data_IF_734017799950
#
_entry.id   IF_734017799950
#
_cell.length_a   1.000
_cell.length_b   1.000
_cell.length_c   1.000
_cell.angle_alpha   90.00
_cell.angle_beta   90.00
_cell.angle_gamma   90.00
#
_symmetry.space_group_name_H-M   'P 1'
#
loop_
_entity.id
_entity.type
_entity.pdbx_description
1 polymer ?
#
# COMPACT_ATOMS: atom_id res chain seq x y z
N UNK A 1 -7.63 6.33 15.70
CA UNK A 1 -8.14 6.25 14.45
C UNK A 1 -9.37 7.46 14.65
N UNK A 2 -9.81 8.16 13.42
CA UNK A 2 -11.33 8.60 13.46
C UNK A 2 -12.35 8.21 13.16
N UNK A 3 -13.49 7.89 14.35
CA UNK A 3 -14.82 7.66 13.99
C UNK A 3 -15.77 8.84 13.90
N UNK A 4 -16.77 8.78 12.67
CA UNK A 4 -17.77 9.23 12.60
C UNK A 4 -18.58 8.78 13.08
N UNK A 5 -19.76 8.73 13.22
CA UNK A 5 -21.60 8.25 13.83
C UNK A 5 -21.65 7.19 12.35
N UNK A 6 -20.67 7.25 11.12
CA UNK A 6 -21.27 6.40 9.88
C UNK A 6 -19.97 5.63 9.68
N UNK A 7 -19.39 5.82 10.69
CA UNK A 7 -18.09 4.93 10.03
C UNK A 7 -18.59 3.71 9.96
N UNK A 8 -17.72 3.07 8.74
CA UNK A 8 -17.88 1.78 9.03
C UNK A 8 -17.44 0.75 9.31
N UNK A 9 -18.15 0.05 9.92
CA UNK A 9 -17.93 -1.02 10.84
C UNK A 9 -16.55 -2.08 10.35
N UNK A 10 -16.92 -2.12 9.05
CA UNK A 10 -16.15 -3.13 8.31
C UNK A 10 -14.58 -2.73 7.82
N UNK A 11 -14.27 -1.01 8.32
CA UNK A 11 -12.93 -0.61 7.91
C UNK A 11 -12.23 -0.34 9.15
N UNK A 12 -12.86 -1.21 10.37
CA UNK A 12 -12.16 -0.96 11.48
C UNK A 12 -11.56 -2.37 11.60
N UNK A 13 -12.37 -3.82 11.54
CA UNK A 13 -11.71 -4.87 11.75
C UNK A 13 -10.89 -5.20 11.48
N UNK A 14 -9.91 -4.59 10.53
CA UNK A 14 -8.82 -5.25 9.69
C UNK A 14 -7.76 -4.49 10.65
N UNK A 15 -7.57 -3.21 11.26
CA UNK A 15 -6.40 -2.27 11.77
C UNK A 15 -7.01 -3.09 13.70
N UNK A 16 -8.01 -3.14 13.99
CA UNK A 16 -8.29 -4.38 15.12
C UNK A 16 -7.72 -5.40 14.99
N UNK A 17 -7.66 -6.42 14.48
CA UNK A 17 -7.12 -7.68 13.86
C UNK A 17 -5.51 -7.85 14.02
N UNK A 18 -4.97 -6.14 13.19
CA UNK A 18 -3.12 -6.13 13.27
C UNK A 18 -2.97 -5.62 14.37
N UNK A 19 -3.82 -4.96 15.16
CA UNK A 19 -3.57 -4.56 16.80
C UNK A 19 -3.29 -5.60 17.55
N UNK A 20 -4.31 -6.99 17.63
CA UNK A 20 -4.39 -7.73 18.16
C UNK A 20 -3.55 -8.91 18.36
N UNK A 21 -2.50 -8.53 16.31
CA UNK A 21 -1.60 -9.96 16.08
C UNK A 21 -0.31 -9.28 16.23
N UNK A 22 -0.49 -7.92 16.67
CA UNK A 22 0.86 -7.25 17.36
C UNK A 22 1.47 -7.61 18.83
N UNK A 23 0.15 -7.56 19.47
CA UNK A 23 0.10 -7.99 20.68
C UNK A 23 0.59 -9.30 21.17
N UNK A 24 0.28 -10.27 20.31
CA UNK A 24 0.58 -11.69 20.67
C UNK A 24 2.35 -11.90 19.86
N UNK A 25 2.17 -11.11 18.94
CA UNK A 25 3.83 -11.33 18.47
C UNK A 25 4.48 -11.01 19.26
N UNK A 26 4.94 -9.60 19.77
CA UNK A 26 5.47 -8.81 21.05
C UNK A 26 5.19 -9.80 22.19
N UNK A 27 4.19 -10.31 22.48
CA UNK A 27 4.82 -11.67 23.94
C UNK A 27 5.27 -13.11 23.54
N UNK A 28 5.29 -13.34 22.36
CA UNK A 28 5.48 -14.91 21.80
C UNK A 28 7.03 -14.77 21.69
N UNK A 29 7.28 -13.06 21.24
CA UNK A 29 9.20 -12.74 20.98
C UNK A 29 9.47 -12.27 22.79
N UNK A 30 9.43 -12.28 23.72
CA UNK A 30 9.78 -12.33 25.49
C UNK A 30 10.84 -11.51 25.23
N UNK A 31 10.36 -10.23 24.12
CA UNK A 31 11.30 -8.58 24.38
C UNK A 31 12.20 -8.82 23.77
N UNK A 32 12.80 -10.06 23.19
CA UNK A 32 14.16 -9.63 22.67
C UNK A 32 14.04 -9.21 21.15
N UNK A 33 13.09 -8.89 20.64
CA UNK A 33 13.26 -8.26 19.53
C UNK A 33 12.89 -6.47 19.04
N UNK A 34 12.53 -5.93 20.57
CA UNK A 34 12.45 -4.51 20.84
C UNK A 34 10.99 -4.10 19.99
N UNK A 35 10.14 -5.20 19.71
CA UNK A 35 9.02 -4.96 19.08
C UNK A 35 7.68 -4.42 19.89
N UNK A 36 7.45 -3.17 19.96
CA UNK A 36 6.19 -2.60 20.81
C UNK A 36 5.21 -2.92 20.01
N UNK A 37 4.24 -3.24 21.21
CA UNK A 37 2.74 -3.94 20.46
C UNK A 37 1.94 -2.04 19.42
N UNK A 38 1.34 -2.39 18.69
CA UNK A 38 0.44 -1.59 17.80
C UNK A 38 -0.45 -1.12 19.06
N UNK A 39 -0.60 0.21 19.93
CA UNK A 39 -1.62 0.59 20.56
C UNK A 39 -2.49 1.57 19.50
N UNK A 40 -3.85 0.86 19.14
CA UNK A 40 -4.67 1.47 18.75
C UNK A 40 -6.16 2.57 19.60
N UNK A 41 -6.16 3.64 19.39
CA UNK A 41 -7.26 4.23 19.97
C UNK A 41 -8.04 4.71 18.73
N UNK A 42 -9.08 4.42 19.43
CA UNK A 42 -10.60 5.16 18.33
C UNK A 42 -10.85 5.94 19.34
N UNK A 43 -11.14 7.09 18.42
CA UNK A 43 -11.76 8.57 18.32
C UNK A 43 -12.62 8.96 18.17
N UNK A 44 -13.59 9.87 18.44
CA UNK A 44 -14.83 10.92 17.98
C UNK A 44 -14.57 12.14 18.21
N UNK A 45 -15.55 12.85 17.87
CA UNK A 45 -15.41 14.96 17.90
C UNK A 45 -16.10 14.49 19.43
N UNK A 46 -15.99 14.89 20.35
CA UNK A 46 -16.49 15.29 21.99
C UNK A 46 -17.97 15.98 21.37
N UNK A 47 -18.16 16.96 20.31
CA UNK A 47 -19.41 17.64 19.61
C UNK A 47 -20.74 16.42 19.78
N UNK A 48 -20.43 15.48 19.38
CA UNK A 48 -21.23 14.44 18.91
C UNK A 48 -21.89 13.69 20.18
N UNK A 49 -21.95 14.27 21.55
CA UNK A 49 -22.21 13.95 22.26
C UNK A 49 -22.79 12.02 22.65
N UNK A 50 -22.68 11.45 21.96
CA UNK A 50 -22.83 9.89 22.01
C UNK A 50 -21.87 9.55 21.33
N UNK A 51 -21.28 8.14 21.60
CA UNK A 51 -20.09 7.55 21.10
C UNK A 51 -20.22 6.76 19.77
N UNK A 52 -19.73 7.06 18.45
CA UNK A 52 -20.42 6.45 17.17
C UNK A 52 -19.82 4.92 17.43
N UNK A 53 -18.81 4.62 18.39
CA UNK A 53 -18.92 3.32 19.16
C UNK A 53 -18.34 3.12 20.18
N UNK A 54 -18.87 2.19 20.97
CA UNK A 54 -18.66 1.95 22.75
C UNK A 54 -17.05 2.33 23.18
N UNK A 55 -16.36 1.71 22.25
CA UNK A 55 -14.63 1.84 22.54
C UNK A 55 -14.31 3.05 22.40
N UNK A 56 -15.04 3.79 21.44
CA UNK A 56 -14.55 5.50 21.28
C UNK A 56 -14.67 6.21 21.99
N UNK A 57 -13.34 7.01 22.23
CA UNK A 57 -12.77 8.14 23.19
C UNK A 57 -13.38 9.55 22.50
N UNK A 58 -13.96 10.26 22.95
CA UNK A 58 -14.22 11.92 23.08
C UNK A 58 -12.61 12.01 22.91
N UNK A 59 -12.80 13.39 21.52
CA UNK A 59 -11.41 13.90 21.40
C UNK A 59 -11.74 15.50 20.80
N UNK A 60 -11.42 16.58 21.48
CA UNK A 60 -11.50 17.86 20.85
C UNK A 60 -10.47 17.84 19.76
N UNK A 61 -10.87 18.47 18.89
CA UNK A 61 -9.88 18.64 17.27
C UNK A 61 -9.30 19.87 17.29
N UNK A 62 -7.99 20.11 18.17
CA UNK A 62 -7.43 21.18 18.04
C UNK A 62 -5.84 21.03 18.53
N UNK A 63 -4.92 21.64 17.70
CA UNK A 63 -3.63 21.87 18.39
C UNK A 63 -3.45 21.69 19.61
N UNK A 64 -2.09 20.46 19.88
CA UNK A 64 -1.96 20.31 21.31
C UNK A 64 -2.65 19.13 21.67
N UNK A 65 -2.02 18.50 22.58
CA UNK A 65 -2.37 17.59 23.67
C UNK A 65 -1.80 16.37 23.29
N UNK A 66 -2.42 15.15 22.85
CA UNK A 66 -1.64 13.85 22.89
C UNK A 66 -1.17 13.75 21.23
N UNK A 67 -0.29 13.13 21.01
CA UNK A 67 0.45 12.24 20.00
C UNK A 67 0.46 11.48 19.23
N UNK A 68 -0.03 11.27 18.03
CA UNK A 68 -0.18 9.58 17.63
C UNK A 68 0.79 9.68 16.45
N UNK A 69 1.59 8.75 16.16
CA UNK A 69 2.78 8.61 15.22
C UNK A 69 1.64 8.24 13.93
N UNK A 70 0.84 7.90 13.22
CA UNK A 70 0.03 7.25 12.86
C UNK A 70 -1.38 7.90 12.74
N UNK A 71 -2.10 8.59 12.30
CA UNK A 71 -3.53 9.04 11.97
C UNK A 71 -4.24 8.64 11.24
N UNK A 72 -5.43 7.65 11.27
CA UNK A 72 -6.17 6.92 10.50
C UNK A 72 -7.68 7.80 10.26
N UNK A 73 -7.66 8.14 9.24
CA UNK A 73 -9.48 8.56 9.15
C UNK A 73 -10.17 7.49 8.22
N UNK A 74 -11.45 6.95 9.18
CA UNK A 74 -12.21 6.02 8.34
C UNK A 74 -13.31 6.85 7.09
N UNK A 75 -13.59 5.56 6.40
CA UNK A 75 -14.69 5.69 5.32
C UNK A 75 -15.67 5.70 6.56
N UNK A 76 -16.68 7.21 6.28
CA UNK A 76 -17.54 7.08 6.92
C UNK A 76 -18.92 6.96 5.51
N UNK A 77 -20.33 7.59 5.60
CA UNK A 77 -21.26 8.05 4.59
C UNK A 77 -20.75 8.74 3.85
N UNK A 78 -20.89 8.89 2.60
CA UNK A 78 -20.62 10.03 2.24
C UNK A 78 -21.22 11.31 2.37
N UNK A 79 -21.03 12.74 2.75
CA UNK A 79 -21.55 13.66 3.02
C UNK A 79 -22.74 13.69 1.59
N UNK A 80 -23.54 14.18 1.70
CA UNK A 80 -24.93 13.88 1.19
C UNK A 80 -24.81 14.87 0.24
N UNK A 81 -24.00 16.01 0.25
CA UNK A 81 -23.79 17.88 -0.10
C UNK A 81 -22.64 17.95 -0.20
N UNK A 82 -21.96 18.37 -1.18
CA UNK A 82 -20.55 18.23 -1.30
C UNK A 82 -19.59 19.38 -0.57
N UNK A 83 -20.27 19.83 -0.11
CA UNK A 83 -19.98 21.27 1.05
C UNK A 83 -19.41 21.22 2.16
N UNK A 84 -19.42 19.66 2.86
CA UNK A 84 -18.87 19.30 4.30
C UNK A 84 -17.48 18.36 3.77
N UNK A 85 -16.49 18.74 3.25
CA UNK A 85 -15.51 17.56 3.27
C UNK A 85 -14.16 17.47 4.71
N UNK A 86 -14.71 18.46 5.17
CA UNK A 86 -14.03 18.63 6.60
C UNK A 86 -14.64 19.52 7.81
N UNK A 87 -14.59 19.24 8.62
CA UNK A 87 -14.18 20.48 9.83
C UNK A 87 -13.28 21.37 10.14
N UNK A 88 -13.19 22.69 10.00
CA UNK A 88 -11.76 23.53 9.90
C UNK A 88 -10.98 22.94 10.99
N UNK A 89 -11.70 22.47 12.26
CA UNK A 89 -10.87 22.30 13.71
C UNK A 89 -10.15 20.57 13.15
N UNK A 90 -10.88 19.69 12.70
CA UNK A 90 -10.59 18.30 11.89
C UNK A 90 -9.45 18.68 11.23
N UNK A 91 -9.51 19.43 10.09
CA UNK A 91 -8.17 19.72 9.29
C UNK A 91 -7.06 20.76 10.09
N UNK A 92 -7.03 21.54 10.62
CA UNK A 92 -6.43 21.82 11.59
C UNK A 92 -5.54 20.87 12.38
N UNK A 93 -6.21 20.02 13.25
CA UNK A 93 -5.81 18.97 13.87
C UNK A 93 -4.83 18.38 13.07
N UNK A 94 -5.30 17.57 12.13
CA UNK A 94 -4.68 16.63 11.22
C UNK A 94 -3.31 17.22 10.52
N UNK A 95 -3.38 18.56 9.96
CA UNK A 95 -2.05 19.36 9.79
C UNK A 95 -1.42 19.26 11.23
N UNK A 96 -1.78 19.76 11.61
CA UNK A 96 -1.03 19.61 13.55
C UNK A 96 -0.29 18.37 13.80
N UNK A 97 -1.00 17.31 13.57
CA UNK A 97 0.04 15.61 13.69
C UNK A 97 0.69 15.48 12.64
N UNK A 98 0.60 16.00 11.30
CA UNK A 98 1.37 15.93 9.45
C UNK A 98 2.91 16.68 10.19
N UNK A 99 2.99 17.73 10.45
CA UNK A 99 3.42 18.82 10.72
C UNK A 99 4.75 18.13 11.51
N UNK A 100 4.12 17.33 12.57
CA UNK A 100 5.06 16.64 13.57
C UNK A 100 5.83 15.52 13.65
N UNK A 101 5.29 15.10 12.23
CA UNK A 101 5.65 13.68 11.47
C UNK A 101 5.08 12.75 11.87
N UNK A 102 3.37 12.77 12.23
CA UNK A 102 2.86 11.72 12.26
C UNK A 102 2.44 11.24 10.86
N UNK A 103 2.04 10.09 10.73
CA UNK A 103 1.31 9.78 9.17
C UNK A 103 0.02 9.91 8.97
N UNK A 104 -0.63 10.51 8.21
CA UNK A 104 -1.97 10.81 8.23
C UNK A 104 -2.39 9.54 6.60
N UNK A 105 -3.91 8.84 7.15
CA UNK A 105 -4.35 7.83 6.40
C UNK A 105 -5.60 7.97 6.14
N UNK A 106 -5.93 8.40 4.77
CA UNK A 106 -7.48 8.31 4.57
C UNK A 106 -8.20 7.01 3.93
N UNK A 107 -9.04 6.72 4.03
CA UNK A 107 -9.61 5.41 3.06
C UNK A 107 -11.25 6.06 2.85
N UNK A 108 -11.83 5.63 1.33
CA UNK A 108 -12.94 5.67 1.46
C UNK A 108 -13.39 7.56 1.15
N UNK A 109 -14.39 7.94 1.56
CA UNK A 109 -14.79 9.37 2.33
C UNK A 109 -13.92 9.93 3.27
N UNK A 110 -13.07 9.35 3.96
CA UNK A 110 -12.12 9.69 4.90
C UNK A 110 -10.43 10.25 4.02
N UNK A 111 -10.51 10.14 2.63
CA UNK A 111 -10.01 11.14 1.96
C UNK A 111 -10.36 12.49 1.76
N UNK A 112 -11.31 13.16 1.76
CA UNK A 112 -11.84 14.06 1.53
C UNK A 112 -11.58 14.80 2.75
N UNK A 113 -11.55 14.34 3.79
CA UNK A 113 -11.06 15.34 4.67
C UNK A 113 -9.84 15.42 4.95
N UNK A 114 -8.69 14.64 4.53
CA UNK A 114 -7.27 14.75 4.21
C UNK A 114 -7.32 15.82 2.75
N UNK A 115 -7.85 15.84 2.07
CA UNK A 115 -7.61 16.98 0.68
C UNK A 115 -8.43 18.40 1.26
N UNK A 116 -9.72 18.44 2.35
CA UNK A 116 -9.96 19.50 3.21
C UNK A 116 -8.95 20.18 3.86
N UNK A 117 -7.55 19.43 4.85
CA UNK A 117 -6.79 20.10 5.01
C UNK A 117 -5.82 19.95 4.38
N UNK A 118 -5.76 20.48 3.12
CA UNK A 118 -4.55 20.47 2.29
C UNK A 118 -3.59 19.65 2.34
N UNK A 119 -3.71 17.88 2.51
CA UNK A 119 -2.75 17.39 3.01
C UNK A 119 -2.34 16.56 2.17
N UNK A 120 -2.95 16.67 0.54
CA UNK A 120 -3.28 16.08 -0.51
C UNK A 120 -2.89 16.92 -2.11
N UNK A 121 -2.23 18.48 -1.45
CA UNK A 121 -1.91 19.00 -2.54
C UNK A 121 -0.66 19.17 -3.47
N UNK A 122 -0.52 19.22 -4.54
CA UNK A 122 0.99 18.91 -5.14
C UNK A 122 0.93 16.94 -5.18
N UNK A 123 0.47 16.66 -4.85
CA UNK A 123 0.80 15.34 -4.66
C UNK A 123 -0.15 14.00 -4.92
N UNK A 124 0.01 12.64 -5.88
CA UNK A 124 -0.81 11.94 -5.40
C UNK A 124 -1.84 11.41 -5.07
N UNK A 125 -3.66 11.37 -4.39
CA UNK A 125 -4.41 10.93 -3.80
C UNK A 125 -5.49 9.94 -4.69
N UNK A 126 -5.41 8.89 -3.76
CA UNK A 126 -6.62 8.17 -4.50
C UNK A 126 -8.30 8.43 -3.99
N UNK A 127 -8.60 9.18 -4.90
CA UNK A 127 -10.01 9.68 -4.52
C UNK A 127 -10.96 9.27 -4.87
N UNK A 128 -12.49 8.54 -4.04
CA UNK A 128 -13.01 8.09 -4.74
C UNK A 128 -14.17 8.71 -5.84
N UNK A 129 -14.06 7.52 -6.84
CA UNK A 129 -14.24 7.99 -8.52
C UNK A 129 -15.82 9.29 -8.73
N UNK A 130 -16.52 8.54 -7.81
CA UNK A 130 -17.45 9.33 -7.43
C UNK A 130 -17.46 11.30 -6.90
N UNK A 131 -16.15 11.33 -6.65
CA UNK A 131 -15.77 12.62 -5.75
C UNK A 131 -14.61 13.60 -6.64
N UNK A 132 -14.15 12.54 -7.57
CA UNK A 132 -13.19 13.00 -8.53
C UNK A 132 -13.12 14.45 -9.35
N UNK A 133 -14.65 14.81 -9.56
CA UNK A 133 -14.56 15.92 -10.62
C UNK A 133 -14.69 16.96 -9.21
N UNK A 134 -15.25 16.64 -8.37
CA UNK A 134 -15.61 18.28 -7.63
C UNK A 134 -14.24 17.84 -6.53
N UNK A 135 -13.23 16.88 -6.31
CA UNK A 135 -11.71 17.15 -6.17
C UNK A 135 -11.04 18.36 -6.61
N UNK A 136 -11.27 17.57 -7.87
CA UNK A 136 -10.24 18.52 -9.45
C UNK A 136 -10.87 20.21 -9.19
N UNK A 137 -12.47 20.25 -9.27
CA UNK A 137 -12.70 21.51 -8.83
C UNK A 137 -12.01 22.58 -7.94
N UNK A 138 -11.83 21.65 -6.32
CA UNK A 138 -11.68 22.34 -5.39
C UNK A 138 -10.50 22.31 -4.95
N UNK A 139 -9.77 21.05 -5.29
CA UNK A 139 -8.07 21.07 -5.14
C UNK A 139 -7.71 20.62 -6.33
N UNK A 140 -7.35 21.89 -7.60
CA UNK A 140 -6.83 21.50 -8.53
C UNK A 140 -5.32 20.97 -8.64
N UNK A 141 -4.51 21.27 -7.55
CA UNK A 141 -3.58 20.62 -7.23
C UNK A 141 -3.24 19.06 -7.06
N UNK A 142 -3.79 18.60 -6.62
CA UNK A 142 -4.03 17.17 -6.15
C UNK A 142 -4.32 16.08 -7.57
N UNK A 143 -3.30 15.60 -7.87
CA UNK A 143 -3.17 14.40 -8.89
C UNK A 143 -3.81 13.36 -8.50
N UNK A 144 -4.78 12.88 -9.33
CA UNK A 144 -5.56 11.60 -9.32
C UNK A 144 -5.17 10.64 -9.63
N UNK A 145 -4.65 9.79 -8.54
CA UNK A 145 -4.09 7.95 -8.65
C UNK A 145 -5.21 7.21 -9.40
N UNK A 146 -4.95 6.49 -9.87
CA UNK A 146 -5.74 5.24 -10.68
C UNK A 146 -6.54 4.61 -9.66
N UNK A 147 -7.84 3.90 -10.02
CA UNK A 147 -8.81 3.24 -9.02
C UNK A 147 -8.08 2.40 -8.92
N UNK A 148 -8.71 2.07 -7.32
CA UNK A 148 -8.03 1.04 -6.88
C UNK A 148 -6.47 0.86 -6.51
N UNK A 149 -5.59 2.05 -6.68
CA UNK A 149 -4.56 2.10 -6.27
C UNK A 149 -4.36 2.88 -4.98
N UNK A 150 -3.54 2.25 -3.74
CA UNK A 150 -2.92 3.36 -2.76
C UNK A 150 -1.60 4.08 -3.14
N UNK A 151 -2.24 5.29 -2.99
CA UNK A 151 -1.20 6.50 -3.05
C UNK A 151 -0.37 6.62 -1.94
N UNK A 152 1.10 7.51 -1.93
CA UNK A 152 1.33 7.77 -0.81
C UNK A 152 2.06 9.02 -1.55
N UNK A 153 1.94 10.22 -0.56
CA UNK A 153 2.78 11.56 -0.58
C UNK A 153 2.72 11.92 0.25
N UNK A 154 4.02 12.32 1.04
CA UNK A 154 5.07 13.35 1.90
C UNK A 154 3.72 12.92 3.16
N UNK A 155 4.12 11.72 3.50
CA UNK A 155 3.46 10.29 4.75
C UNK A 155 1.89 10.69 5.04
N UNK A 156 1.56 10.52 3.77
CA UNK A 156 -0.13 10.47 3.70
C UNK A 156 -0.22 9.57 2.51
N UNK A 157 -1.24 8.73 3.42
CA UNK A 157 -1.79 7.33 2.88
C UNK A 157 -3.11 7.80 2.47
N UNK A 158 -3.37 7.52 1.05
CA UNK A 158 -5.00 6.98 0.79
C UNK A 158 -5.29 5.90 -0.51
N UNK A 159 -6.39 5.84 0.24
CA UNK A 159 -7.20 4.68 -0.88
C UNK A 159 -8.63 4.35 -1.08
N UNK A 160 -9.14 4.98 -2.02
CA UNK A 160 -9.85 4.88 -2.37
C UNK A 160 -11.50 4.51 -2.35
N UNK A 161 -11.69 2.86 -2.11
CA UNK A 161 -12.02 2.34 -2.19
C UNK A 161 -12.28 1.22 -0.38
N UNK A 162 -13.29 1.15 -0.14
CA UNK A 162 -13.18 0.79 1.64
C UNK A 162 -12.84 -0.91 1.45
N UNK A 163 -12.99 -1.66 0.14
CA UNK A 163 -12.21 -2.61 0.09
C UNK A 163 -10.81 -3.11 0.00
N UNK A 164 -10.11 -2.15 -0.11
CA UNK A 164 -8.71 -1.32 -0.03
C UNK A 164 -8.20 -1.62 1.55
N UNK A 165 -9.01 -1.50 2.35
CA UNK A 165 -8.70 -1.51 3.80
C UNK A 165 -7.80 -2.44 4.63
N UNK A 166 -7.31 -3.99 3.34
CA UNK A 166 -6.66 -5.07 4.25
C UNK A 166 -5.21 -4.97 3.18
N UNK A 167 -5.41 -4.41 2.28
CA UNK A 167 -4.00 -3.53 1.35
C UNK A 167 -3.20 -2.79 2.42
N UNK A 168 -4.04 -1.32 2.12
CA UNK A 168 -3.33 -0.47 3.22
C UNK A 168 -2.97 -0.99 4.48
N UNK A 169 -3.73 -1.64 5.19
CA UNK A 169 -3.40 -2.57 6.48
C UNK A 169 -1.78 -2.95 6.67
N UNK A 170 -2.09 -4.16 5.34
CA UNK A 170 -0.69 -4.79 5.29
C UNK A 170 0.77 -3.85 4.67
N UNK A 171 0.48 -2.61 3.71
CA UNK A 171 1.22 -1.33 3.34
C UNK A 171 1.50 -0.94 4.80
N UNK A 172 0.53 -0.32 5.28
CA UNK A 172 0.98 0.20 6.56
C UNK A 172 2.02 -0.69 7.47
N UNK A 173 1.59 -1.83 7.80
CA UNK A 173 2.79 -3.00 8.82
C UNK A 173 3.78 -3.09 8.01
N UNK A 174 3.98 -3.33 6.78
CA UNK A 174 5.44 -3.56 6.32
C UNK A 174 6.15 -1.91 6.15
N UNK A 175 5.71 -0.66 6.30
CA UNK A 175 6.34 0.65 6.68
C UNK A 175 6.74 0.88 8.01
N UNK A 176 5.63 0.36 9.00
CA UNK A 176 6.11 0.72 10.27
C UNK A 176 6.37 0.07 11.34
N UNK A 177 6.41 -1.55 10.79
CA UNK A 177 7.12 -2.87 11.41
C UNK A 177 7.92 -3.57 11.29
N UNK A 178 7.48 -4.26 10.30
CA UNK A 178 8.42 -5.24 9.52
C UNK A 178 7.37 -5.83 8.54
N UNK A 179 8.24 -6.27 7.44
CA UNK A 179 8.30 -7.38 6.01
C UNK A 179 7.21 -8.33 6.58
N UNK A 180 7.70 -9.84 7.76
CA UNK A 180 7.40 -10.40 8.69
C UNK A 180 5.92 -10.61 9.29
N UNK A 181 5.78 -9.29 10.13
CA UNK A 181 4.88 -8.82 10.59
C UNK A 181 3.46 -8.91 9.08
N UNK A 182 3.89 -8.06 8.80
CA UNK A 182 2.82 -7.67 7.34
C UNK A 182 2.37 -9.40 6.39
N UNK A 183 3.72 -10.21 5.96
CA UNK A 183 3.34 -10.98 5.59
C UNK A 183 2.24 -12.16 6.19
N UNK A 184 2.69 -12.13 7.70
CA UNK A 184 1.88 -12.98 8.67
C UNK A 184 0.43 -12.35 8.57
N UNK A 185 0.42 -11.46 8.99
CA UNK A 185 -1.38 -10.38 8.22
C UNK A 185 -1.83 -11.03 7.56
N UNK A 186 -1.18 -11.05 6.09
CA UNK A 186 -1.56 -11.04 4.96
C UNK A 186 -1.99 -12.21 4.82
N UNK A 187 -1.38 -13.49 5.44
CA UNK A 187 -1.95 -14.68 4.69
C UNK A 187 -2.92 -14.96 6.11
N UNK A 188 -2.95 -14.87 7.37
CA UNK A 188 -3.83 -14.75 8.20
C UNK A 188 -5.45 -14.42 7.42
N UNK A 189 -5.28 -13.13 7.19
CA UNK A 189 -6.90 -12.50 6.17
C UNK A 189 -6.76 -13.10 4.87
N UNK A 190 -5.97 -14.12 4.39
CA UNK A 190 -6.29 -14.75 2.85
C UNK A 190 -6.51 -13.77 1.93
N UNK A 191 -5.29 -12.62 2.16
CA UNK A 191 -5.33 -12.08 0.98
C UNK A 191 -4.18 -12.49 -0.20
N UNK A 192 -4.69 -12.36 -1.56
CA UNK A 192 -3.39 -12.86 -2.33
C UNK A 192 -2.01 -11.83 -1.79
N UNK A 193 -0.86 -12.76 -2.18
CA UNK A 193 0.26 -12.08 -2.66
C UNK A 193 0.23 -10.67 -3.40
N UNK A 194 -0.16 -10.59 -4.74
CA UNK A 194 -0.46 -9.51 -5.18
C UNK A 194 -1.67 -8.85 -4.78
N UNK A 195 -2.49 -8.71 -3.27
CA UNK A 195 -3.41 -7.70 -3.30
C UNK A 195 -2.46 -6.42 -2.81
N UNK A 196 -0.78 -6.84 -2.50
CA UNK A 196 -0.37 -5.63 -2.02
C UNK A 196 1.02 -5.56 -3.07
N UNK A 197 1.13 -4.97 -3.99
CA UNK A 197 2.13 -4.92 -4.84
C UNK A 197 3.39 -4.73 -3.77
N UNK A 198 5.07 -5.04 -3.76
CA UNK A 198 5.70 -4.56 -2.79
C UNK A 198 6.06 -3.47 -3.32
N UNK A 199 5.51 -2.27 -4.24
CA UNK A 199 5.79 -1.30 -5.04
C UNK A 199 4.67 -0.13 -4.60
N UNK A 200 3.23 -0.80 -4.21
CA UNK A 200 2.59 0.16 -3.69
C UNK A 200 2.70 1.55 -3.14
N UNK A 201 3.73 1.39 -1.79
CA UNK A 201 4.06 2.29 -0.67
C UNK A 201 5.70 2.71 -1.36
N UNK A 202 6.08 2.48 -2.78
CA UNK A 202 6.78 3.65 -3.19
C UNK A 202 6.69 5.22 -2.93
N UNK A 203 7.13 6.09 -2.14
CA UNK A 203 7.24 7.55 -2.60
C UNK A 203 7.20 7.88 -3.08
N UNK A 204 5.60 8.05 -3.93
CA UNK A 204 5.55 9.16 -5.44
C UNK A 204 6.24 10.29 -4.71
N UNK A 205 8.02 10.33 -4.75
CA UNK A 205 8.09 11.48 -5.09
C UNK A 205 7.64 12.70 -5.83
N UNK A 206 7.27 13.98 -5.50
CA UNK A 206 6.61 14.95 -6.15
C UNK A 206 6.85 14.66 -7.95
N UNK A 207 7.71 13.87 -8.20
CA UNK A 207 7.44 13.53 -10.17
C UNK A 207 7.33 12.77 -10.42
N UNK A 208 6.45 11.82 -9.80
CA UNK A 208 5.91 10.53 -10.71
C UNK A 208 5.55 11.03 -12.07
N UNK A 209 7.01 10.68 -12.54
CA UNK A 209 6.63 10.59 -14.19
C UNK A 209 5.15 9.49 -14.52
N UNK A 210 4.40 10.13 -15.14
CA UNK A 210 3.11 9.43 -15.61
C UNK A 210 3.95 8.63 -16.69
N UNK A 211 5.06 8.90 -17.69
CA UNK A 211 5.51 7.47 -18.13
C UNK A 211 5.99 6.44 -17.53
N UNK A 212 6.68 7.31 -16.35
CA UNK A 212 7.39 5.82 -15.57
C UNK A 212 5.75 4.34 -14.86
N UNK A 213 5.13 5.35 -14.38
CA UNK A 213 4.00 4.22 -13.87
C UNK A 213 3.32 4.06 -15.31
N UNK A 214 2.84 4.28 -16.08
CA UNK A 214 2.29 3.47 -17.24
C UNK A 214 3.63 2.64 -17.68
N UNK A 215 5.25 2.64 -17.51
CA UNK A 215 5.75 2.17 -18.66
C UNK A 215 6.08 0.64 -17.68
N UNK A 216 5.72 1.13 -16.31
CA UNK A 216 5.44 -0.30 -15.00
C UNK A 216 4.55 -1.02 -15.28
N UNK A 217 3.41 -0.36 -15.83
CA UNK A 217 2.13 -1.08 -15.36
C UNK A 217 2.21 -2.09 -17.02
N UNK A 218 2.69 -1.04 -17.86
CA UNK A 218 2.97 -2.13 -19.71
C UNK A 218 4.09 -3.16 -19.06
N UNK A 219 5.68 -2.87 -18.42
CA UNK A 219 6.57 -3.93 -18.16
C UNK A 219 5.52 -5.48 -17.47
N UNK A 220 5.03 -4.99 -16.41
CA UNK A 220 4.32 -6.41 -15.84
C UNK A 220 3.04 -7.00 -16.70
N UNK A 221 2.51 -6.08 -17.67
CA UNK A 221 1.36 -6.95 -18.59
C UNK A 221 2.31 -7.56 -19.73
N UNK A 222 3.58 -7.60 -20.24
CA UNK A 222 4.26 -7.82 -21.12
C UNK A 222 5.72 -8.53 -20.53
N UNK A 223 5.64 -9.11 -19.53
CA UNK A 223 7.09 -9.53 -18.84
C UNK A 223 7.28 -10.98 -19.28
N UNK A 224 6.22 -11.49 -19.92
CA UNK A 224 6.53 -13.09 -20.34
C UNK A 224 6.89 -13.03 -21.83
N UNK A 225 7.14 -11.41 -22.22
CA UNK A 225 7.47 -11.55 -23.85
C UNK A 225 8.78 -11.36 -23.93
N UNK A 226 9.76 -11.34 -24.62
CA UNK A 226 10.69 -11.22 -25.00
C UNK A 226 11.26 -9.66 -25.24
N UNK A 227 10.54 -8.60 -24.25
CA UNK A 227 11.02 -7.41 -24.18
C UNK A 227 12.48 -6.85 -23.26
N UNK A 228 12.98 -5.99 -24.23
CA UNK A 228 13.88 -5.19 -23.21
C UNK A 228 13.63 -4.20 -23.27
N UNK A 229 14.83 -3.01 -22.28
CA UNK A 229 14.86 -1.65 -22.19
C UNK A 229 14.05 -1.05 -23.65
N UNK A 230 14.54 -1.28 -24.46
CA UNK A 230 14.25 -0.40 -25.84
C UNK A 230 13.35 -0.41 -26.35
N UNK A 231 12.44 -2.05 -25.97
CA UNK A 231 11.01 -2.00 -26.69
C UNK A 231 10.05 -1.56 -25.39
N UNK A 232 10.40 -1.25 -24.26
CA UNK A 232 9.83 -0.46 -23.39
C UNK A 232 9.49 1.38 -23.61
N UNK A 233 10.78 1.47 -23.94
CA UNK A 233 11.17 3.05 -24.61
C UNK A 233 10.81 3.26 -25.85
N UNK A 234 10.63 2.37 -26.61
CA UNK A 234 9.94 2.74 -28.02
C UNK A 234 8.26 2.91 -27.73
N UNK A 235 7.77 1.84 -26.90
CA UNK A 235 5.91 1.65 -26.70
C UNK A 235 5.89 3.60 -26.07
N UNK A 236 6.45 3.76 -25.50
CA UNK A 236 6.65 5.28 -24.50
C UNK A 236 6.61 6.46 -25.77
N UNK A 237 7.15 6.11 -26.64
CA UNK A 237 7.94 7.27 -27.87
C UNK A 237 8.68 7.66 -26.96
N UNK A 238 10.07 7.15 -26.16
CA UNK A 238 11.27 7.98 -25.46
C UNK A 238 12.22 7.00 -26.22
N UNK A 239 13.94 7.52 -25.78
CA UNK A 239 15.07 6.75 -25.90
C UNK A 239 15.21 5.85 -24.61
N UNK A 240 15.73 4.90 -24.89
CA UNK A 240 16.32 3.65 -23.64
C UNK A 240 16.93 4.93 -22.64
N UNK A 241 17.53 5.86 -22.83
CA UNK A 241 18.72 6.59 -22.16
C UNK A 241 17.86 7.36 -21.17
N UNK A 242 16.56 8.07 -21.76
CA UNK A 242 15.96 9.29 -20.95
C UNK A 242 14.80 8.11 -19.97
N UNK A 243 14.23 7.13 -20.75
CA UNK A 243 13.35 5.95 -19.91
C UNK A 243 14.57 5.79 -19.01
N UNK A 244 15.68 4.71 -18.54
CA UNK A 244 16.62 4.10 -18.17
C UNK A 244 16.74 5.30 -16.67
N UNK A 245 17.09 6.86 -17.01
CA UNK A 245 17.23 8.32 -16.32
C UNK A 245 15.83 8.41 -15.53
N UNK A 246 14.78 8.33 -16.14
CA UNK A 246 13.40 8.81 -15.49
C UNK A 246 13.34 7.37 -14.53
N UNK A 247 13.43 6.53 -14.70
CA UNK A 247 13.05 5.40 -14.12
C UNK A 247 13.83 5.02 -12.77
N UNK A 248 15.21 4.88 -12.88
CA UNK A 248 16.11 5.39 -11.73
C UNK A 248 15.88 6.22 -10.93
N UNK A 249 15.49 8.03 -11.77
CA UNK A 249 15.30 8.81 -10.69
C UNK A 249 14.16 8.91 -10.15
N UNK A 250 13.17 8.08 -10.36
CA UNK A 250 11.19 7.67 -9.93
C UNK A 250 11.48 6.52 -8.92
N UNK A 251 12.29 5.19 -9.37
CA UNK A 251 12.26 4.06 -8.79
C UNK A 251 13.67 3.65 -8.19
N UNK A 252 14.79 4.03 -8.51
CA UNK A 252 15.95 3.88 -7.51
C UNK A 252 16.49 2.49 -8.08
N UNK A 253 15.78 2.20 -9.30
CA UNK A 253 16.25 0.75 -10.14
C UNK A 253 16.17 0.72 -11.54
N UNK A 254 16.95 0.12 -12.74
CA UNK A 254 16.66 0.24 -13.64
C UNK A 254 15.58 -0.06 -14.29
N UNK A 255 15.37 -0.33 -15.75
CA UNK A 255 13.54 -0.95 -16.00
C UNK A 255 14.28 -2.04 -15.96
N UNK A 256 15.42 -2.58 -16.75
CA UNK A 256 15.90 -4.35 -16.86
C UNK A 256 15.66 -4.88 -15.60
N UNK A 257 16.02 -4.36 -14.88
CA UNK A 257 16.22 -5.02 -13.04
C UNK A 257 15.23 -4.92 -12.69
N UNK A 258 14.17 -3.75 -12.62
CA UNK A 258 12.66 -3.86 -12.88
C UNK A 258 11.69 -5.10 -12.57
N UNK A 259 12.16 -5.51 -14.67
CA UNK A 259 11.45 -6.44 -15.13
C UNK A 259 11.79 -7.71 -15.17
N UNK A 260 13.41 -7.56 -14.31
CA UNK A 260 13.85 -8.76 -14.03
C UNK A 260 13.30 -9.13 -12.83
N UNK A 261 13.14 -8.37 -11.54
CA UNK A 261 12.55 -8.81 -10.28
C UNK A 261 11.17 -9.07 -10.61
N UNK A 262 10.43 -8.28 -11.65
CA UNK A 262 8.65 -8.57 -11.72
C UNK A 262 9.08 -10.41 -12.11
N UNK A 263 9.56 -10.73 -13.25
CA UNK A 263 10.00 -11.94 -13.63
C UNK A 263 9.76 -13.07 -12.51
N UNK A 264 10.89 -12.52 -11.74
CA UNK A 264 11.84 -13.59 -10.29
C UNK A 264 10.48 -14.12 -9.27
N UNK A 265 9.12 -12.29 -9.01
CA UNK A 265 8.38 -12.53 -8.57
C UNK A 265 7.32 -13.26 -9.18
N UNK A 266 6.84 -13.32 -10.07
CA UNK A 266 6.14 -14.48 -11.07
C UNK A 266 6.67 -15.95 -10.85
N UNK A 267 7.38 -15.97 -10.78
CA UNK A 267 8.16 -17.41 -10.76
C UNK A 267 8.06 -17.78 -9.70
N UNK A 268 8.26 -17.49 -8.74
CA UNK A 268 8.45 -17.96 -7.12
C UNK A 268 7.01 -17.90 -6.72
N UNK A 269 5.86 -17.20 -7.05
CA UNK A 269 3.97 -17.14 -7.06
C UNK A 269 3.76 -18.79 -7.86
N UNK A 270 4.80 -19.08 -9.12
CA UNK A 270 3.78 -20.15 -9.72
C UNK A 270 4.51 -21.28 -9.21
N UNK A 271 5.51 -21.28 -8.29
CA UNK A 271 6.78 -22.27 -8.20
C UNK A 271 5.67 -22.78 -6.46
N UNK A 272 5.35 -21.97 -6.32
CA UNK A 272 4.18 -22.21 -4.65
C UNK A 272 2.92 -22.64 -5.40
N UNK A 273 2.19 -22.15 -6.11
CA UNK A 273 0.53 -22.33 -6.23
C UNK A 273 0.59 -23.24 -7.62
N UNK A 274 1.65 -23.59 -8.37
CA UNK A 274 1.27 -24.75 -9.87
C UNK A 274 1.94 -26.01 -9.75
N UNK A 275 1.80 -26.52 -10.05
CA UNK A 275 2.53 -28.23 -10.70
C UNK A 275 3.51 -28.21 -11.83
N UNK A 276 3.47 -27.00 -12.63
CA UNK A 276 4.29 -26.63 -13.80
C UNK A 276 5.96 -27.41 -13.38
N UNK A 277 6.59 -27.48 -14.41
CA UNK A 277 7.58 -27.98 -14.48
C UNK A 277 8.89 -26.16 -14.05
N UNK A 278 10.13 -26.80 -13.91
CA UNK A 278 11.06 -25.41 -13.65
C UNK A 278 10.72 -24.91 -15.16
N UNK A 279 11.20 -25.69 -16.15
CA UNK A 279 11.24 -25.50 -17.44
C UNK A 279 10.12 -24.51 -17.76
N UNK A 280 8.87 -25.02 -17.88
CA UNK A 280 7.96 -24.29 -18.21
C UNK A 280 7.39 -23.08 -17.30
N UNK A 281 8.00 -23.06 -15.96
CA UNK A 281 8.19 -22.17 -15.59
C UNK A 281 8.92 -20.70 -16.00
N UNK A 282 9.88 -20.80 -16.52
CA UNK A 282 10.74 -19.94 -16.99
C UNK A 282 10.84 -19.42 -18.03
N UNK A 283 9.95 -20.54 -19.01
CA UNK A 283 9.23 -19.73 -20.48
C UNK A 283 8.21 -18.94 -20.39
N UNK A 284 7.54 -19.64 -19.16
CA UNK A 284 5.82 -18.70 -18.78
C UNK A 284 6.17 -17.39 -18.28
N UNK A 285 7.88 -16.99 -17.28
CA UNK A 285 7.66 -15.83 -17.25
C UNK A 285 8.75 -15.17 -18.03
N UNK A 286 8.80 -15.68 -19.28
CA UNK A 286 9.81 -14.89 -20.49
C UNK A 286 11.81 -15.09 -20.12
N UNK A 287 12.01 -16.44 -19.76
CA UNK A 287 12.76 -16.46 -19.76
C UNK A 287 13.47 -18.02 -20.82
N UNK A 288 14.08 -18.19 -21.85
CA UNK A 288 14.43 -18.54 -23.05
C UNK A 288 15.56 -19.44 -22.89
N UNK A 289 16.31 -19.03 -21.59
CA UNK A 289 17.58 -19.84 -21.52
C UNK A 289 17.03 -20.22 -19.74
N UNK A 290 16.93 -21.68 -19.54
CA UNK A 290 16.80 -22.07 -18.44
C UNK A 290 17.84 -22.06 -17.48
N UNK A 291 18.98 -22.43 -17.98
CA UNK A 291 20.46 -22.57 -17.20
C UNK A 291 20.42 -20.99 -16.48
N UNK A 292 20.38 -19.90 -17.21
CA UNK A 292 20.15 -18.89 -16.93
C UNK A 292 19.23 -17.99 -15.83
N UNK A 293 17.92 -18.83 -15.95
CA UNK A 293 16.71 -18.62 -15.23
C UNK A 293 17.15 -19.31 -13.46
N UNK A 294 17.57 -20.79 -13.76
CA UNK A 294 17.42 -20.98 -12.33
C UNK A 294 18.82 -20.57 -11.43
N UNK A 295 20.17 -19.93 -12.62
CA UNK A 295 21.32 -18.95 -11.93
C UNK A 295 20.98 -17.78 -11.18
N UNK A 296 20.09 -17.55 -11.78
CA UNK A 296 19.58 -15.85 -11.57
C UNK A 296 18.68 -16.29 -10.10
N UNK A 297 17.79 -16.74 -10.35
CA UNK A 297 16.49 -17.12 -9.21
C UNK A 297 17.51 -17.39 -7.77
N UNK A 298 18.36 -18.23 -7.96
CA UNK A 298 19.31 -18.75 -6.73
C UNK A 298 19.82 -17.58 -6.24
N UNK A 299 20.86 -16.72 -6.88
CA UNK A 299 20.94 -15.51 -6.93
C UNK A 299 19.89 -14.51 -5.72
N UNK A 300 18.87 -14.81 -6.27
CA UNK A 300 17.71 -13.80 -6.00
C UNK A 300 16.92 -14.17 -4.59
N UNK A 301 16.96 -15.48 -4.74
CA UNK A 301 15.93 -16.33 -3.70
C UNK A 301 17.06 -17.35 -2.04
N UNK A 302 18.16 -17.18 -2.69
CA UNK A 302 19.60 -17.64 -1.81
C UNK A 302 19.40 -19.43 -1.96
N UNK A 303 18.16 -19.71 -2.58
CA UNK A 303 18.21 -21.11 -2.98
C UNK A 303 17.78 -21.41 -4.44
N UNK A 304 17.74 -22.91 -4.66
CA UNK A 304 17.32 -23.01 -6.15
C UNK A 304 16.14 -23.64 -6.08
N UNK A 305 15.45 -22.77 -7.32
CA UNK A 305 13.62 -23.21 -8.28
C UNK A 305 12.88 -24.28 -6.82
N UNK A 306 13.49 -25.47 -7.33
CA UNK A 306 13.31 -26.85 -6.44
C UNK A 306 13.34 -26.87 -5.49
N UNK A 307 14.33 -26.59 -4.22
CA UNK A 307 14.75 -26.12 -3.38
C UNK A 307 13.60 -25.17 -2.89
N UNK A 308 13.15 -24.41 -3.35
CA UNK A 308 12.21 -23.33 -3.21
C UNK A 308 10.39 -23.92 -3.17
N UNK A 309 10.32 -24.56 -3.84
CA UNK A 309 9.47 -25.38 -4.48
C UNK A 309 9.28 -26.58 -3.06
N UNK A 310 9.78 -26.89 -2.76
CA UNK A 310 9.82 -28.22 -1.28
C UNK A 310 9.69 -27.69 -0.38
N UNK A 311 10.40 -26.58 0.11
CA UNK A 311 10.04 -25.87 1.44
C UNK A 311 8.68 -25.00 1.28
N UNK A 312 8.06 -24.57 0.60
CA UNK A 312 7.36 -23.94 0.09
C UNK A 312 5.78 -25.12 0.23
N UNK A 313 5.79 -26.16 -0.49
CA UNK A 313 4.84 -27.27 0.04
C UNK A 313 5.40 -27.96 1.17
N UNK A 314 6.41 -28.12 1.80
CA UNK A 314 6.56 -28.08 3.25
C UNK A 314 5.59 -27.44 4.34
N UNK A 315 5.46 -26.12 4.66
CA UNK A 315 5.30 -25.35 5.21
C UNK A 315 3.54 -25.63 4.97
N UNK A 316 3.43 -26.39 3.80
CA UNK A 316 1.45 -26.79 3.66
C UNK A 316 0.80 -27.85 3.98
N UNK A 317 2.19 -28.33 4.57
CA UNK A 317 1.40 -29.43 5.32
C UNK A 317 1.45 -29.44 6.84
N UNK A 318 0.80 -29.25 7.52
CA UNK A 318 0.30 -29.06 8.60
C UNK A 318 -0.36 -30.49 9.00
N UNK A 319 -0.13 -31.41 9.70
CA UNK A 319 -0.49 -32.45 10.51
C UNK A 319 -2.63 -32.02 10.67
N UNK A 320 -2.91 -32.79 10.37
CA UNK A 320 -4.61 -32.82 10.89
C UNK A 320 -4.99 -33.31 12.30
#
# INVERSE_FOLDING_TARGET
>A
MLCDPDTQRASLAPLRDLARLSERLASELDGQAGMQPLRLDLLHDARLGEAPLSESRPIAFRPGGERYDLVYVAAGEDPATGDEWGDARLSEWLRWHHDRGAWVVGLGSGVLALAAAGLLDGGPASIPPRHARLARQRHPDIRLAHVGAIAEHDRVLTAAEPSSVFALVVAMTRRFHSHGLAERYRRACGLPETAVPDNALLPMRSNQDLLIAEARAWIIAHMHDAIDTNAVAAQFHVSARTLARRFERSMGISPARYLREARLDAARSMLHRTRFSIEQIAHLVGYRDVGFFRDLFRKSSGCSPRAYRMAAQAGTASPS
#
